data_IF_696326224112
#
_entry.id   IF_696326224112
#
_cell.length_a   1.000
_cell.length_b   1.000
_cell.length_c   1.000
_cell.angle_alpha   90.00
_cell.angle_beta   90.00
_cell.angle_gamma   90.00
#
_symmetry.space_group_name_H-M   'P 1'
#
loop_
_entity.id
_entity.type
_entity.pdbx_description
1 polymer ?
#
# COMPACT_ATOMS: atom_id res chain seq x y z
N UNK A 1 2.69 -17.00 2.24
CA UNK A 1 3.53 -16.07 1.94
C UNK A 1 3.62 -15.12 0.62
N UNK A 2 2.99 -13.91 0.37
CA UNK A 2 3.16 -13.62 -0.79
C UNK A 2 3.85 -12.15 -1.13
N UNK A 3 4.89 -11.94 -2.16
CA UNK A 3 5.35 -11.14 -2.57
C UNK A 3 4.55 -9.77 -2.38
N UNK A 4 5.24 -8.57 -1.90
CA UNK A 4 4.78 -6.99 -1.58
C UNK A 4 5.47 -5.97 -2.23
N UNK A 5 5.22 -5.28 -3.21
CA UNK A 5 6.23 -4.61 -3.85
C UNK A 5 5.76 -3.12 -3.59
N UNK A 6 6.73 -2.54 -2.73
CA UNK A 6 6.25 -0.84 -2.54
C UNK A 6 7.35 0.15 -2.88
N UNK A 7 6.51 0.78 -3.48
CA UNK A 7 7.37 2.10 -4.56
C UNK A 7 6.66 3.28 -3.59
N UNK A 8 8.18 3.67 -2.88
CA UNK A 8 8.08 4.90 -1.95
C UNK A 8 9.08 5.53 -2.23
N UNK A 9 10.06 6.55 -1.02
CA UNK A 9 11.40 6.73 -1.07
C UNK A 9 12.05 5.89 -0.62
N UNK A 10 13.35 6.23 -0.58
CA UNK A 10 14.35 5.19 -0.03
C UNK A 10 14.40 5.10 1.36
N UNK A 11 13.85 6.17 2.44
CA UNK A 11 14.30 6.27 3.58
C UNK A 11 13.43 5.10 4.21
N UNK A 12 13.85 4.28 5.48
CA UNK A 12 13.29 3.94 6.28
C UNK A 12 13.07 2.32 5.84
N UNK A 13 13.73 2.03 4.38
CA UNK A 13 12.88 0.70 3.93
C UNK A 13 13.16 -0.39 4.70
N UNK A 14 14.51 -0.82 5.60
CA UNK A 14 14.75 -1.73 6.63
C UNK A 14 13.64 -1.40 7.70
N UNK A 15 13.72 -0.41 7.97
CA UNK A 15 12.36 -0.59 9.49
C UNK A 15 10.76 -0.94 9.02
N UNK A 16 10.73 -0.04 7.57
CA UNK A 16 9.08 -0.71 7.44
C UNK A 16 9.59 -2.23 6.77
N UNK A 17 10.16 -2.84 6.98
CA UNK A 17 10.30 -4.48 6.83
C UNK A 17 10.60 -4.77 8.11
N UNK A 18 10.61 -4.53 8.45
CA UNK A 18 10.98 -4.69 10.35
C UNK A 18 9.28 -4.66 11.07
N UNK A 19 8.74 -3.60 10.77
CA UNK A 19 7.57 -3.37 11.13
C UNK A 19 6.40 -4.66 10.50
N UNK A 20 6.45 -4.57 9.08
CA UNK A 20 5.73 -5.75 8.56
C UNK A 20 6.12 -7.05 8.81
N UNK A 21 7.33 -7.15 9.12
CA UNK A 21 7.44 -8.71 9.44
C UNK A 21 6.41 -8.88 10.64
N UNK A 22 6.90 -7.97 11.85
CA UNK A 22 6.10 -8.04 13.03
C UNK A 22 4.40 -8.05 12.77
N UNK A 23 3.82 -7.25 11.94
CA UNK A 23 2.68 -6.62 12.16
C UNK A 23 1.97 -7.26 11.10
N UNK A 24 2.16 -8.54 10.19
CA UNK A 24 1.36 -9.18 9.25
C UNK A 24 2.13 -10.33 8.59
N UNK A 25 3.51 -10.62 9.43
CA UNK A 25 4.29 -11.99 9.34
C UNK A 25 4.97 -12.16 8.15
N UNK A 26 4.99 -11.06 7.32
CA UNK A 26 5.41 -11.23 5.99
C UNK A 26 7.11 -10.57 5.61
N UNK A 27 7.87 -10.99 5.70
CA UNK A 27 9.15 -11.14 4.87
C UNK A 27 9.40 -10.25 3.10
N UNK A 28 8.38 -11.06 2.30
CA UNK A 28 8.82 -10.89 1.06
C UNK A 28 8.20 -9.43 0.99
N UNK A 29 9.31 -8.66 0.90
CA UNK A 29 8.95 -6.93 0.69
C UNK A 29 9.57 -6.48 -0.34
N UNK A 30 10.61 -6.35 -1.44
CA UNK A 30 10.60 -5.68 -2.40
C UNK A 30 10.16 -3.83 -2.83
N UNK A 31 11.28 -3.30 -2.37
CA UNK A 31 11.22 -1.63 -2.95
C UNK A 31 11.73 -1.77 -4.10
N UNK A 32 10.50 -0.95 -4.74
CA UNK A 32 11.03 -0.56 -6.21
C UNK A 32 10.67 0.57 -6.63
N UNK A 33 12.59 0.73 -7.40
CA UNK A 33 12.40 2.38 -7.66
C UNK A 33 12.85 1.82 -8.80
N UNK A 34 13.41 2.94 -10.32
CA UNK A 34 14.06 3.02 -11.16
C UNK A 34 15.19 2.39 -11.08
N UNK A 35 16.48 1.95 -10.58
CA UNK A 35 16.77 1.74 -10.64
C UNK A 35 17.12 0.04 -10.69
N UNK A 36 16.14 -0.24 -10.19
CA UNK A 36 15.84 -1.65 -9.81
C UNK A 36 14.76 -2.59 -10.28
N UNK A 37 14.00 -1.42 -11.35
CA UNK A 37 12.52 -2.07 -11.60
C UNK A 37 12.89 -2.98 -12.74
N UNK A 38 13.68 -2.80 -13.91
CA UNK A 38 14.24 -3.54 -15.21
C UNK A 38 14.32 -4.95 -14.21
N UNK A 39 15.09 -5.19 -13.25
CA UNK A 39 15.50 -6.45 -12.37
C UNK A 39 13.93 -7.32 -11.99
N UNK A 40 13.40 -6.83 -11.57
CA UNK A 40 12.28 -7.16 -10.85
C UNK A 40 10.99 -7.15 -12.02
N UNK A 41 11.11 -6.85 -12.91
CA UNK A 41 9.92 -7.08 -13.48
C UNK A 41 9.22 -8.30 -13.68
N UNK A 42 9.93 -9.36 -13.88
CA UNK A 42 9.26 -10.90 -13.88
C UNK A 42 9.02 -11.29 -12.77
N UNK A 43 9.04 -10.36 -11.39
CA UNK A 43 8.24 -10.88 -9.87
C UNK A 43 7.51 -10.75 -10.08
N UNK A 44 6.42 -11.76 -9.49
CA UNK A 44 5.12 -11.97 -9.43
C UNK A 44 4.87 -11.66 -8.15
N UNK A 45 4.67 -10.07 -7.76
CA UNK A 45 3.61 -9.37 -6.83
C UNK A 45 2.71 -9.53 -6.82
N UNK A 46 1.72 -10.13 -5.35
CA UNK A 46 0.74 -9.93 -5.15
C UNK A 46 0.01 -8.67 -4.87
N UNK A 47 0.84 -8.43 -4.10
CA UNK A 47 0.59 -6.48 -3.93
C UNK A 47 1.54 -6.02 -4.01
N UNK A 48 1.07 -4.96 -4.53
CA UNK A 48 1.83 -3.92 -4.99
C UNK A 48 1.01 -2.39 -4.05
N UNK A 49 1.98 -1.57 -3.74
CA UNK A 49 2.03 -0.38 -3.01
C UNK A 49 2.54 0.87 -4.11
N UNK A 50 1.43 1.70 -4.13
CA UNK A 50 2.09 3.19 -5.21
C UNK A 50 1.90 4.13 -4.04
N UNK A 51 3.21 4.46 -2.97
CA UNK A 51 3.24 5.54 -2.37
C UNK A 51 3.51 7.07 -3.50
N UNK A 52 4.77 6.76 -4.19
CA UNK A 52 5.15 7.67 -5.02
C UNK A 52 4.84 7.36 -6.30
N UNK A 53 5.09 8.41 -7.05
CA UNK A 53 4.73 8.16 -8.74
C UNK A 53 6.35 7.97 -9.51
N UNK A 54 6.40 6.70 -10.49
CA UNK A 54 7.32 6.23 -11.14
C UNK A 54 6.93 6.71 -12.85
N UNK A 55 8.33 7.11 -12.99
CA UNK A 55 7.75 7.11 -14.42
C UNK A 55 8.13 6.53 -15.80
N UNK A 56 8.06 5.32 -15.16
CA UNK A 56 8.65 3.48 -16.13
C UNK A 56 7.73 2.60 -16.45
N UNK A 57 7.55 2.37 -18.17
CA UNK A 57 6.61 1.51 -18.65
C UNK A 57 6.54 -0.13 -17.63
N UNK A 58 7.76 -0.01 -17.54
CA UNK A 58 7.85 -1.62 -16.79
C UNK A 58 6.65 -1.43 -15.57
N UNK A 59 6.89 -0.90 -14.64
CA UNK A 59 5.53 -0.79 -13.88
C UNK A 59 4.43 -1.52 -14.09
N UNK A 60 3.70 -1.14 -15.49
CA UNK A 60 2.25 -1.87 -16.02
C UNK A 60 2.93 -3.10 -15.53
N UNK A 61 4.03 -3.66 -16.54
CA UNK A 61 3.99 -5.16 -16.66
C UNK A 61 3.63 -5.98 -15.30
N UNK A 62 4.39 -5.02 -14.05
CA UNK A 62 4.33 -5.50 -12.85
C UNK A 62 3.24 -5.54 -12.30
N UNK A 63 2.34 -4.71 -12.31
CA UNK A 63 0.38 -4.39 -11.88
C UNK A 63 0.10 -5.53 -13.01
N UNK A 64 0.14 -5.59 -13.41
CA UNK A 64 -0.59 -6.48 -14.83
C UNK A 64 -0.89 -8.23 -14.18
N UNK A 65 0.15 -8.45 -13.38
CA UNK A 65 0.24 -9.85 -12.12
C UNK A 65 0.20 -9.87 -10.76
N UNK A 66 -0.23 -8.48 -10.26
CA UNK A 66 -0.81 -8.10 -9.06
C UNK A 66 -2.33 -8.48 -8.79
N UNK A 67 -2.58 -8.91 -7.94
CA UNK A 67 -3.89 -9.08 -7.54
C UNK A 67 -4.97 -7.66 -6.85
N UNK A 68 -3.83 -6.97 -5.55
CA UNK A 68 -4.12 -5.84 -4.64
C UNK A 68 -3.06 -4.43 -5.67
N UNK A 69 -3.33 -3.39 -5.59
CA UNK A 69 -2.79 -2.03 -5.86
C UNK A 69 -3.09 -1.28 -4.72
N UNK A 70 -2.04 -0.49 -3.62
CA UNK A 70 -2.82 0.23 -3.06
C UNK A 70 -2.04 1.41 -3.17
N UNK A 71 -3.01 2.59 -3.43
CA UNK A 71 -2.50 3.64 -4.26
C UNK A 71 -2.60 4.57 -3.21
N UNK A 72 -1.91 5.50 -3.12
CA UNK A 72 -2.02 6.78 -2.75
C UNK A 72 -2.68 7.70 -3.78
N UNK A 73 -4.00 8.17 -3.05
CA UNK A 73 -4.45 9.02 -3.76
C UNK A 73 -3.96 10.48 -3.99
N UNK A 74 -3.07 11.12 -3.09
CA UNK A 74 -2.50 12.45 -3.60
C UNK A 74 -1.24 12.44 -4.11
N UNK A 75 -0.60 11.38 -4.82
CA UNK A 75 -0.27 11.96 -5.42
C UNK A 75 -0.90 11.74 -7.29
N UNK A 76 -0.09 12.38 -7.83
CA UNK A 76 -0.49 12.11 -9.66
C UNK A 76 -0.11 10.66 -10.41
N UNK A 77 -0.58 9.97 -10.85
CA UNK A 77 -0.82 8.83 -11.36
C UNK A 77 -1.18 8.79 -12.82
N UNK A 78 -0.61 8.40 -13.68
CA UNK A 78 -0.95 8.50 -15.14
C UNK A 78 -2.63 7.25 -15.27
N UNK A 79 -3.98 7.83 -15.37
CA UNK A 79 -4.93 6.69 -15.38
C UNK A 79 -4.80 5.57 -16.36
N UNK A 80 -3.77 5.33 -17.70
CA UNK A 80 -3.87 4.68 -18.54
C UNK A 80 -2.87 3.82 -17.76
N UNK A 81 -1.90 3.97 -16.41
CA UNK A 81 -1.18 2.69 -16.11
C UNK A 81 -2.03 1.58 -15.52
N UNK A 82 -3.13 1.71 -15.03
CA UNK A 82 -4.10 1.06 -13.99
C UNK A 82 -5.32 0.89 -14.96
N UNK A 83 -5.92 1.56 -15.86
CA UNK A 83 -6.67 1.17 -16.80
C UNK A 83 -6.74 -0.26 -17.81
N UNK A 84 -7.99 -0.84 -17.44
CA UNK A 84 -7.77 -2.44 -18.13
C UNK A 84 -7.24 -3.50 -17.13
N UNK A 85 -6.81 -2.96 -15.83
CA UNK A 85 -6.36 -3.93 -14.83
C UNK A 85 -7.02 -4.52 -14.38
N UNK A 86 -6.97 -5.92 -13.90
CA UNK A 86 -8.08 -6.94 -13.01
C UNK A 86 -7.40 -6.65 -11.34
N UNK A 87 -7.72 -5.51 -11.63
CA UNK A 87 -6.91 -5.12 -9.70
C UNK A 87 -7.78 -4.66 -9.01
N UNK A 88 -7.83 -5.61 -7.70
CA UNK A 88 -8.49 -4.73 -6.71
C UNK A 88 -7.53 -3.71 -5.77
N UNK A 89 -8.21 -2.43 -6.42
CA UNK A 89 -7.30 -0.93 -5.87
C UNK A 89 -7.86 -0.39 -4.91
N UNK A 90 -7.37 -0.56 -3.89
CA UNK A 90 -7.26 0.08 -2.89
C UNK A 90 -6.97 1.89 -2.34
N UNK A 91 -7.27 2.50 -2.43
CA UNK A 91 -6.86 3.96 -2.34
C UNK A 91 -7.03 4.49 -1.05
N UNK A 92 -5.72 5.18 -0.65
CA UNK A 92 -5.40 5.74 0.28
C UNK A 92 -5.15 6.94 0.63
N UNK A 93 -5.25 7.98 1.45
CA UNK A 93 -4.60 9.97 1.22
C UNK A 93 -5.52 10.32 2.59
N UNK A 94 -5.53 11.52 2.38
CA UNK A 94 -6.46 12.75 3.15
C UNK A 94 -7.44 13.08 2.50
N UNK A 95 -7.34 12.53 1.11
CA UNK A 95 -8.63 12.84 0.47
C UNK A 95 -9.97 11.79 1.08
N UNK A 96 -11.03 12.71 0.92
CA UNK A 96 -12.22 11.24 1.60
C UNK A 96 -12.83 10.89 0.69
N UNK A 97 -12.54 10.79 -0.51
CA UNK A 97 -12.89 9.93 -1.79
C UNK A 97 -12.12 8.55 -1.31
N UNK A 98 -11.16 8.53 -0.63
CA UNK A 98 -9.80 7.57 -1.12
C UNK A 98 -10.80 6.27 -0.04
N UNK A 99 -10.76 5.35 -0.52
CA UNK A 99 -11.03 3.91 0.13
C UNK A 99 -10.58 3.81 1.67
N UNK A 100 -9.36 4.59 1.52
CA UNK A 100 -9.02 4.34 3.22
C UNK A 100 -8.61 5.82 3.47
N UNK A 101 -8.79 6.65 4.39
CA UNK A 101 -8.14 8.07 4.73
C UNK A 101 -8.57 8.35 5.79
N UNK A 102 -7.36 9.20 6.32
CA UNK A 102 -7.10 9.38 7.83
C UNK A 102 -7.21 10.72 7.82
N UNK A 103 -8.76 10.64 8.97
CA UNK A 103 -9.72 11.90 9.24
C UNK A 103 -8.79 12.90 10.50
N UNK A 104 -8.04 12.27 11.42
CA UNK A 104 -7.22 12.93 11.81
C UNK A 104 -6.02 12.30 12.54
N UNK A 105 -5.00 13.00 12.04
CA UNK A 105 -3.58 13.01 12.46
C UNK A 105 -3.32 13.99 13.77
N UNK A 106 -2.50 13.14 14.91
CA UNK A 106 -1.58 14.05 15.62
C UNK A 106 -0.28 13.32 15.78
N UNK A 107 0.42 13.78 16.85
CA UNK A 107 1.96 13.51 17.33
C UNK A 107 2.52 12.05 17.26
N UNK A 108 1.65 11.11 18.17
CA UNK A 108 1.85 10.21 18.10
C UNK A 108 0.41 8.94 17.55
N UNK A 109 -0.73 9.60 17.38
CA UNK A 109 -2.16 8.63 16.66
C UNK A 109 -2.47 8.84 15.18
N UNK A 110 -3.21 8.37 14.66
CA UNK A 110 -4.02 8.36 13.43
C UNK A 110 -5.29 7.61 13.51
N UNK A 111 -6.04 8.91 12.84
CA UNK A 111 -7.71 7.94 13.25
C UNK A 111 -7.45 7.82 11.66
N UNK A 112 -7.56 6.27 11.54
CA UNK A 112 -7.91 5.98 9.84
C UNK A 112 -8.73 5.70 9.67
N UNK A 113 -10.18 5.83 8.86
CA UNK A 113 -11.15 5.56 8.17
C UNK A 113 -11.32 4.73 6.85
N UNK A 114 -12.21 3.47 6.86
CA UNK A 114 -11.85 2.54 5.46
C UNK A 114 -13.28 3.02 5.72
N UNK A 115 -13.52 3.51 4.11
CA UNK A 115 -14.71 4.16 3.97
C UNK A 115 -15.39 3.45 3.29
N UNK A 116 -14.54 2.02 2.55
CA UNK A 116 -15.53 1.20 1.11
C UNK A 116 -14.99 -0.37 1.91
N UNK A 117 -16.15 -1.32 1.32
CA UNK A 117 -15.56 -2.58 1.72
C UNK A 117 -14.41 -2.93 0.65
N UNK A 118 -13.73 -3.50 1.72
CA UNK A 118 -12.49 -4.54 1.46
C UNK A 118 -12.08 -5.85 1.25
N UNK A 119 -12.17 -6.68 0.43
CA UNK A 119 -12.31 -8.28 0.61
C UNK A 119 -10.24 -8.62 0.36
N UNK A 120 -10.04 -9.35 2.06
CA UNK A 120 -9.09 -9.42 2.36
C UNK A 120 -8.28 -10.65 1.79
N UNK A 121 -7.22 -11.05 1.60
CA UNK A 121 -6.88 -11.91 1.22
C UNK A 121 -7.41 -13.42 1.66
N UNK A 122 -8.02 -13.52 2.57
CA UNK A 122 -8.95 -14.21 2.98
C UNK A 122 -9.96 -14.97 2.52
N UNK A 123 -10.53 -13.40 1.33
CA UNK A 123 -11.54 -13.50 0.54
C UNK A 123 -12.71 -13.03 1.69
N UNK A 124 -12.05 -12.47 3.04
CA UNK A 124 -13.26 -11.58 3.93
C UNK A 124 -13.50 -10.42 3.86
N UNK A 125 -14.62 -10.22 4.11
CA UNK A 125 -15.07 -9.22 3.76
C UNK A 125 -15.11 -7.85 5.09
N UNK A 126 -14.51 -6.36 4.42
CA UNK A 126 -13.91 -5.84 5.93
C UNK A 126 -14.96 -4.57 5.48
N UNK A 127 -15.85 -4.19 5.94
CA UNK A 127 -17.19 -3.02 6.19
C UNK A 127 -16.26 -1.70 6.87
N UNK A 128 -16.55 -0.38 5.98
CA UNK A 128 -16.72 0.42 6.64
C UNK A 128 -16.21 0.97 8.08
N UNK A 129 -15.27 1.19 8.68
CA UNK A 129 -15.35 1.21 10.09
C UNK A 129 -14.10 2.38 10.29
N UNK A 130 -14.01 3.22 11.69
CA UNK A 130 -12.95 3.86 12.03
C UNK A 130 -11.58 2.89 12.78
N UNK A 131 -10.20 3.22 12.64
CA UNK A 131 -9.62 2.56 13.73
C UNK A 131 -8.57 3.48 13.86
N UNK A 132 -8.20 3.72 15.23
CA UNK A 132 -7.63 4.15 15.56
C UNK A 132 -5.97 3.44 15.69
N UNK A 133 -4.71 4.42 15.08
CA UNK A 133 -3.44 3.78 14.98
C UNK A 133 -2.12 3.88 15.73
N UNK A 134 -1.75 4.32 16.78
CA UNK A 134 -0.20 4.66 17.08
C UNK A 134 0.46 4.26 15.92
N UNK A 135 0.74 5.61 15.59
CA UNK A 135 2.12 5.85 14.47
C UNK A 135 3.32 5.73 15.15
N UNK A 136 4.03 5.33 14.05
CA UNK A 136 5.68 4.79 14.23
C UNK A 136 6.51 6.71 13.50
N UNK A 137 7.36 6.84 14.88
CA UNK A 137 7.58 8.23 14.65
C UNK A 137 8.34 8.14 13.70
N UNK A 138 9.38 7.54 13.05
CA UNK A 138 9.64 7.41 12.30
C UNK A 138 9.69 7.36 11.68
N UNK A 139 8.33 6.68 10.89
CA UNK A 139 7.64 7.01 9.64
C UNK A 139 6.82 8.30 9.40
N UNK A 140 6.85 8.55 7.74
CA UNK A 140 5.89 9.95 7.58
C UNK A 140 4.02 9.13 7.75
N UNK A 141 3.02 10.45 7.74
CA UNK A 141 1.74 9.98 7.54
C UNK A 141 1.41 8.59 6.63
N UNK A 142 2.24 8.70 5.23
CA UNK A 142 1.43 8.09 4.06
C UNK A 142 2.15 6.36 4.41
N UNK A 143 3.16 6.22 4.73
CA UNK A 143 4.26 5.15 5.46
C UNK A 143 3.03 4.06 6.72
N UNK A 144 2.44 5.65 7.70
CA UNK A 144 1.38 4.57 8.26
C UNK A 144 0.44 4.36 8.22
N UNK A 145 -0.05 5.06 6.83
CA UNK A 145 -1.05 4.64 6.56
C UNK A 145 -1.36 3.49 5.18
N UNK A 146 0.01 3.15 4.30
CA UNK A 146 0.13 1.82 3.53
C UNK A 146 0.23 0.70 4.35
N UNK A 147 1.08 0.92 5.44
CA UNK A 147 1.04 -0.41 6.30
C UNK A 147 -0.22 -0.43 7.37
N UNK A 148 -0.81 0.71 7.10
CA UNK A 148 -2.08 0.23 7.50
C UNK A 148 -2.94 -0.67 6.78
N UNK A 149 -3.04 -0.41 5.46
CA UNK A 149 -3.56 -0.69 4.49
C UNK A 149 -3.31 -2.18 4.15
N UNK A 150 -2.15 -2.28 4.10
CA UNK A 150 -1.34 -4.05 4.08
C UNK A 150 -1.85 -4.87 5.49
N UNK A 151 -2.08 -4.08 6.84
CA UNK A 151 -2.75 -4.82 7.82
C UNK A 151 -3.98 -5.18 7.70
N UNK A 152 -4.72 -4.37 7.06
CA UNK A 152 -6.37 -4.59 6.75
C UNK A 152 -6.81 -5.61 5.51
N UNK A 153 -5.83 -5.65 4.79
CA UNK A 153 -5.50 -6.69 3.94
C UNK A 153 -5.06 -7.99 4.62
N UNK A 154 -4.20 -8.47 5.30
CA UNK A 154 -3.55 -9.53 5.87
C UNK A 154 -5.25 -9.78 6.77
N UNK A 155 -5.35 -9.00 7.34
CA UNK A 155 -6.77 -9.17 8.31
C UNK A 155 -6.25 -9.08 9.81
N UNK A 156 -5.04 -8.09 9.57
CA UNK A 156 -4.40 -8.24 10.82
C UNK A 156 -4.38 -6.71 11.42
N UNK A 157 -5.94 -6.18 11.74
CA UNK A 157 -5.94 -4.78 12.35
C UNK A 157 -5.73 -4.98 13.81
#
# INVERSE_FOLDING_TARGET
>A
MFFIGIVSEEKNEKHIKDILKQKIENENVVFINEKNIENIKNIKFKIIVLNKGIDNKNIKNILLNAEYLILNSDINVKIDLIENLDLKVITYGFNSKSTVTASSVTEEEMLICVQRNIINIKGKKIEPQEINIEKDIMLDNYDNMYIMCLAIIYGKM
#
